data_IF_501651377090
#
_entry.id   IF_501651377090
#
_cell.length_a   1.000
_cell.length_b   1.000
_cell.length_c   1.000
_cell.angle_alpha   90.00
_cell.angle_beta   90.00
_cell.angle_gamma   90.00
#
_symmetry.space_group_name_H-M   'P 1'
#
loop_
_entity.id
_entity.type
_entity.pdbx_description
1 polymer ?
#
# COMPACT_ATOMS: atom_id res chain seq x y z
N UNK A 1 6.60 -26.96 3.97
CA UNK A 1 5.61 -27.16 2.58
C UNK A 1 4.26 -26.91 2.69
N UNK A 2 3.46 -26.80 1.89
CA UNK A 2 2.39 -25.27 1.07
C UNK A 2 1.28 -25.39 2.40
N UNK A 3 0.95 -26.62 3.30
CA UNK A 3 -0.13 -26.56 4.26
C UNK A 3 0.45 -25.67 5.25
N UNK A 4 1.98 -26.24 5.73
CA UNK A 4 2.27 -25.33 6.63
C UNK A 4 2.59 -23.66 6.48
N UNK A 5 3.00 -23.23 5.47
CA UNK A 5 2.30 -21.64 4.92
C UNK A 5 1.18 -21.22 5.35
N UNK A 6 0.19 -21.93 4.13
CA UNK A 6 -1.09 -21.85 4.50
C UNK A 6 -1.08 -21.55 6.15
N UNK A 7 -1.13 -22.64 7.03
CA UNK A 7 -1.37 -22.51 8.55
C UNK A 7 -0.61 -21.11 8.78
N UNK A 8 0.62 -20.69 8.27
CA UNK A 8 1.50 -19.84 9.06
C UNK A 8 0.53 -18.26 8.69
N UNK A 9 0.26 -18.15 7.33
CA UNK A 9 -0.14 -17.11 6.68
C UNK A 9 -1.99 -17.04 7.21
N UNK A 10 -2.87 -17.83 6.92
CA UNK A 10 -3.99 -17.64 6.69
C UNK A 10 -4.94 -18.69 7.96
N UNK A 11 -4.38 -19.09 8.65
CA UNK A 11 -4.47 -20.04 10.33
C UNK A 11 -5.40 -21.14 9.76
N UNK A 12 -5.64 -21.86 10.59
CA UNK A 12 -6.24 -23.23 10.67
C UNK A 12 -7.40 -23.64 10.17
N UNK A 13 -8.60 -22.98 10.00
CA UNK A 13 -9.61 -23.10 8.66
C UNK A 13 -9.12 -23.55 7.54
N UNK A 14 -8.43 -22.06 7.04
CA UNK A 14 -8.28 -22.59 5.43
C UNK A 14 -7.05 -23.98 5.44
N UNK A 15 -6.01 -23.85 6.22
CA UNK A 15 -4.92 -25.00 6.29
C UNK A 15 -5.73 -26.42 6.61
N UNK A 16 -6.63 -26.83 7.00
CA UNK A 16 -7.37 -27.43 7.56
C UNK A 16 -8.48 -28.35 6.31
N UNK A 17 -8.82 -27.39 5.68
CA UNK A 17 -9.85 -27.56 4.36
C UNK A 17 -8.81 -28.13 3.39
N UNK A 18 -7.92 -27.28 3.01
CA UNK A 18 -7.08 -27.96 2.09
C UNK A 18 -6.09 -28.95 2.02
N UNK A 19 -5.74 -29.31 3.40
CA UNK A 19 -5.22 -30.83 3.88
C UNK A 19 -6.10 -31.66 3.24
N UNK A 20 -7.15 -31.58 3.61
CA UNK A 20 -8.69 -32.40 3.29
C UNK A 20 -8.81 -32.44 1.99
N UNK A 21 -8.83 -31.45 1.30
CA UNK A 21 -9.42 -31.50 0.23
C UNK A 21 -8.35 -32.32 -0.80
N UNK A 22 -6.81 -31.90 -0.35
CA UNK A 22 -6.01 -32.91 -1.19
C UNK A 22 -5.73 -34.40 -0.98
N UNK A 23 -6.11 -34.70 0.75
CA UNK A 23 -6.47 -36.11 0.61
C UNK A 23 -7.39 -36.89 0.09
N UNK A 24 -8.69 -35.96 0.13
CA UNK A 24 -9.78 -36.98 -0.59
C UNK A 24 -9.03 -36.82 -2.18
N UNK A 25 -8.95 -36.22 -2.77
CA UNK A 25 -8.61 -35.90 -4.33
C UNK A 25 -7.51 -37.37 -4.68
N UNK A 26 -6.41 -37.46 -3.26
CA UNK A 26 -5.74 -38.79 -3.69
C UNK A 26 -5.85 -39.81 -3.46
N UNK A 27 -7.33 -40.31 -2.48
CA UNK A 27 -7.85 -41.21 -1.76
C UNK A 27 -8.57 -41.60 -2.73
N UNK A 28 -9.01 -40.59 -4.16
CA UNK A 28 -9.91 -40.84 -5.12
C UNK A 28 -9.29 -41.34 -6.47
N UNK A 29 -7.79 -41.70 -6.12
CA UNK A 29 -6.98 -41.98 -7.40
C UNK A 29 -6.38 -40.68 -8.36
N UNK A 30 -7.43 -39.92 -7.84
CA UNK A 30 -7.37 -38.27 -8.71
C UNK A 30 -6.01 -37.82 -8.37
N UNK A 31 -4.98 -38.18 -8.64
CA UNK A 31 -3.60 -37.30 -8.33
C UNK A 31 -3.41 -36.02 -9.15
N UNK A 32 -4.21 -36.31 -10.30
CA UNK A 32 -4.28 -34.93 -10.88
C UNK A 32 -4.95 -33.88 -10.62
N UNK A 33 -6.18 -33.91 -10.02
CA UNK A 33 -6.96 -32.76 -9.39
C UNK A 33 -6.30 -32.04 -8.17
N UNK A 34 -5.62 -32.87 -7.52
CA UNK A 34 -5.04 -32.67 -6.26
C UNK A 34 -3.82 -32.32 -6.53
N UNK A 35 -3.20 -32.27 -7.66
CA UNK A 35 -1.94 -31.56 -8.44
C UNK A 35 -2.19 -30.19 -8.57
N UNK A 36 -3.58 -29.71 -9.33
CA UNK A 36 -3.79 -28.75 -9.88
C UNK A 36 -4.41 -28.13 -8.68
N UNK A 37 -5.06 -28.69 -7.57
CA UNK A 37 -5.26 -28.00 -6.78
C UNK A 37 -4.18 -27.08 -5.98
N UNK A 38 -3.17 -27.92 -5.37
CA UNK A 38 -1.29 -27.56 -5.06
C UNK A 38 -1.02 -25.89 -5.94
N UNK A 39 -0.68 -26.29 -7.30
CA UNK A 39 -0.47 -24.84 -8.02
C UNK A 39 -1.55 -24.08 -7.77
N UNK A 40 -2.79 -24.08 -8.05
CA UNK A 40 -3.78 -23.19 -7.98
C UNK A 40 -3.56 -22.37 -6.08
N UNK A 41 -3.29 -22.75 -5.31
CA UNK A 41 -3.05 -22.49 -3.99
C UNK A 41 -1.36 -21.75 -3.95
N UNK A 42 -0.51 -22.26 -5.06
CA UNK A 42 0.43 -21.95 -5.17
C UNK A 42 0.86 -20.52 -5.50
N UNK A 43 -0.07 -20.43 -7.07
CA UNK A 43 0.42 -19.15 -7.48
C UNK A 43 -0.46 -18.05 -6.79
N UNK A 44 -1.44 -17.98 -5.75
CA UNK A 44 -1.96 -17.28 -5.26
C UNK A 44 -0.34 -16.49 -4.13
N UNK A 45 0.21 -17.30 -3.69
CA UNK A 45 1.26 -16.65 -2.97
C UNK A 45 2.41 -15.52 -3.27
N UNK A 46 2.38 -15.65 -4.71
CA UNK A 46 2.96 -14.94 -5.60
C UNK A 46 2.18 -13.34 -6.12
N UNK A 47 1.24 -13.55 -6.11
CA UNK A 47 0.11 -12.60 -6.39
C UNK A 47 -0.36 -11.13 -5.53
N UNK A 48 0.19 -10.08 -5.74
CA UNK A 48 -0.36 -8.65 -4.98
C UNK A 48 -1.99 -9.08 -4.90
N UNK A 49 -2.52 -9.10 -5.83
CA UNK A 49 -3.74 -9.08 -5.78
C UNK A 49 -4.76 -10.11 -4.73
N UNK A 50 -4.13 -11.76 -4.97
CA UNK A 50 -4.75 -12.74 -4.07
C UNK A 50 -4.33 -11.67 -2.53
N UNK A 51 -2.70 -11.58 -2.08
CA UNK A 51 -2.58 -10.87 -1.12
C UNK A 51 -3.43 -9.36 -0.84
N UNK A 52 -3.63 -9.12 -1.17
CA UNK A 52 -4.69 -7.59 -0.75
C UNK A 52 -5.53 -7.83 -0.51
N UNK A 53 -6.41 -9.08 -1.66
CA UNK A 53 -7.81 -9.44 -1.66
C UNK A 53 -7.98 -10.13 -0.01
N UNK A 54 -6.89 -10.85 0.63
CA UNK A 54 -7.01 -11.68 1.80
C UNK A 54 -6.84 -10.84 2.98
N UNK A 55 -5.90 -9.56 2.73
CA UNK A 55 -5.67 -9.09 3.64
C UNK A 55 -6.81 -7.60 3.74
N UNK A 56 -7.79 -7.88 2.94
CA UNK A 56 -8.33 -6.77 2.77
C UNK A 56 -9.91 -6.95 3.84
N UNK A 57 -10.37 -8.59 2.92
CA UNK A 57 -11.34 -9.33 3.82
C UNK A 57 -11.30 -9.19 5.27
N UNK A 58 -10.13 -10.05 5.99
CA UNK A 58 -9.49 -10.49 7.16
C UNK A 58 -10.01 -9.16 7.66
N UNK A 59 -8.78 -7.83 7.73
CA UNK A 59 -8.94 -6.83 8.30
C UNK A 59 -10.67 -6.07 8.59
N UNK A 60 -11.05 -6.29 7.90
CA UNK A 60 -12.59 -5.81 7.78
C UNK A 60 -13.76 -6.95 8.36
N UNK A 61 -13.13 -7.79 8.49
CA UNK A 61 -13.99 -8.85 9.09
C UNK A 61 -13.98 -8.49 10.99
N UNK A 62 -12.09 -8.62 11.28
CA UNK A 62 -11.93 -8.37 12.56
C UNK A 62 -12.54 -7.04 12.98
N UNK A 63 -12.47 -6.29 12.22
CA UNK A 63 -12.52 -4.43 12.62
C UNK A 63 -14.07 -4.58 12.48
N UNK A 64 -15.22 -4.92 11.64
CA UNK A 64 -16.38 -5.05 12.01
C UNK A 64 -16.72 -5.69 13.28
N UNK A 65 -16.45 -7.20 13.12
CA UNK A 65 -16.57 -7.60 14.66
C UNK A 65 -16.55 -7.33 15.94
N UNK A 66 -15.27 -6.65 15.84
CA UNK A 66 -14.43 -5.57 17.18
C UNK A 66 -15.43 -4.44 17.47
N UNK A 67 -15.46 -3.63 16.43
CA UNK A 67 -16.70 -2.50 16.50
C UNK A 67 -17.82 -2.28 16.10
N UNK A 68 -18.87 -4.05 16.46
CA UNK A 68 -20.01 -4.22 15.69
C UNK A 68 -20.51 -3.20 14.86
N UNK A 69 -19.84 -3.13 13.90
CA UNK A 69 -20.21 -2.65 12.66
C UNK A 69 -20.55 -3.85 11.44
N UNK A 70 -21.34 -2.99 10.14
CA UNK A 70 -21.48 -3.97 9.14
C UNK A 70 -21.47 -2.83 8.19
N UNK A 71 -20.79 -4.01 6.81
CA UNK A 71 -20.66 -3.47 5.73
C UNK A 71 -19.01 -2.79 5.25
N UNK A 72 -19.25 -2.29 3.76
CA UNK A 72 -17.74 -1.88 3.54
C UNK A 72 -16.86 -1.49 4.21
N UNK A 73 -15.44 -1.39 4.54
CA UNK A 73 -14.56 -0.85 5.18
C UNK A 73 -13.89 0.33 4.13
N UNK A 74 -13.39 -0.82 3.20
CA UNK A 74 -13.08 0.22 2.05
C UNK A 74 -13.13 0.33 1.22
N UNK A 75 -13.24 2.28 0.59
CA UNK A 75 -13.59 2.65 -0.54
C UNK A 75 -13.87 2.09 -1.92
N UNK A 76 -12.56 1.50 -2.20
CA UNK A 76 -11.89 1.25 -3.66
C UNK A 76 -11.32 -0.31 -3.74
N UNK A 77 -11.20 -0.98 -4.55
CA UNK A 77 -10.15 -1.87 -4.99
C UNK A 77 -8.57 -1.60 -4.98
N UNK A 78 -7.66 -1.80 -4.36
CA UNK A 78 -6.32 -1.88 -4.60
C UNK A 78 -5.81 -1.31 -5.99
N UNK A 79 -5.04 -0.39 -6.05
CA UNK A 79 -4.63 0.42 -7.12
C UNK A 79 -2.94 0.19 -7.50
N UNK A 80 -2.35 -0.92 -8.04
CA UNK A 80 -0.92 -0.92 -8.06
C UNK A 80 -0.35 -0.74 -9.72
N UNK A 81 0.32 0.48 -9.34
CA UNK A 81 0.99 1.39 -10.27
C UNK A 81 2.80 1.22 -10.97
N UNK A 82 3.10 0.62 -11.19
CA UNK A 82 4.51 0.85 -11.55
C UNK A 82 4.86 2.30 -12.10
N UNK A 83 5.81 2.68 -11.09
CA UNK A 83 6.50 4.07 -10.52
C UNK A 83 7.93 3.54 -11.73
N UNK A 84 7.85 4.28 -12.49
CA UNK A 84 9.66 4.16 -13.72
C UNK A 84 10.02 5.47 -13.80
N UNK A 85 11.00 5.74 -13.32
CA UNK A 85 11.64 6.56 -13.41
C UNK A 85 13.17 6.72 -12.63
N UNK A 86 14.02 7.74 -12.81
CA UNK A 86 15.42 7.92 -11.97
C UNK A 86 14.53 9.44 -11.17
N UNK A 87 14.71 9.41 -9.62
CA UNK A 87 14.49 10.96 -9.05
C UNK A 87 13.14 11.72 -9.31
N UNK A 88 12.39 12.38 -10.42
CA UNK A 88 11.23 13.12 -9.79
C UNK A 88 10.06 12.28 -9.33
N UNK A 89 9.75 11.34 -10.10
CA UNK A 89 8.23 10.27 -9.87
C UNK A 89 8.48 8.86 -8.41
N UNK A 90 9.78 9.41 -8.19
CA UNK A 90 9.88 8.55 -6.36
C UNK A 90 9.52 9.48 -5.33
N UNK A 91 10.07 10.55 -5.61
CA UNK A 91 10.37 11.83 -5.14
C UNK A 91 8.75 12.27 -4.63
N UNK A 92 8.56 12.42 -5.76
CA UNK A 92 6.89 13.11 -5.96
C UNK A 92 5.73 11.85 -5.06
N UNK A 93 6.15 10.82 -5.16
CA UNK A 93 5.53 9.58 -4.81
C UNK A 93 5.66 9.78 -2.86
N UNK A 94 6.80 9.40 -2.42
CA UNK A 94 7.28 9.70 -1.33
C UNK A 94 6.35 11.24 -0.34
N UNK A 95 6.58 12.37 -1.47
CA UNK A 95 6.03 13.20 -1.00
C UNK A 95 4.68 13.26 -0.37
N UNK A 96 3.66 13.07 -1.25
CA UNK A 96 2.59 12.31 -1.10
C UNK A 96 2.29 11.49 -0.23
N UNK A 97 2.82 10.09 -0.21
CA UNK A 97 2.81 9.65 1.17
C UNK A 97 2.88 10.08 2.53
N UNK A 98 3.90 10.98 2.55
CA UNK A 98 3.79 12.22 3.91
C UNK A 98 3.09 12.60 4.31
N UNK A 99 2.46 13.55 2.81
CA UNK A 99 1.46 14.93 3.04
C UNK A 99 0.54 14.64 3.24
N UNK A 100 -0.39 13.23 3.08
CA UNK A 100 -1.43 12.66 3.56
C UNK A 100 -2.11 13.47 4.88
N UNK A 101 -1.79 12.87 5.61
CA UNK A 101 -1.53 12.82 7.04
C UNK A 101 -2.06 14.31 7.09
N UNK A 102 -1.68 15.75 6.62
CA UNK A 102 -2.12 17.03 6.68
C UNK A 102 -3.00 17.23 5.76
N UNK A 103 -3.32 16.56 4.50
CA UNK A 103 -4.13 16.74 3.98
C UNK A 103 -5.54 16.54 4.67
N UNK A 104 -5.35 15.03 5.24
CA UNK A 104 -6.63 14.53 6.00
C UNK A 104 -7.11 15.42 7.23
N UNK A 105 -6.17 16.82 7.60
CA UNK A 105 -6.50 17.46 8.85
C UNK A 105 -6.22 16.66 9.83
N UNK A 106 -5.03 15.77 9.73
CA UNK A 106 -5.04 14.53 11.32
C UNK A 106 -3.59 15.35 11.70
N UNK A 107 -3.05 15.85 11.21
CA UNK A 107 -1.88 16.75 11.94
C UNK A 107 -1.24 17.98 11.16
N UNK A 108 -0.11 18.86 11.48
CA UNK A 108 -0.27 20.34 10.81
C UNK A 108 0.95 19.81 10.03
N UNK A 109 2.07 18.88 10.42
CA UNK A 109 3.38 18.98 10.10
C UNK A 109 3.36 17.49 9.83
N UNK A 110 3.82 17.01 8.92
CA UNK A 110 3.99 15.32 8.72
C UNK A 110 5.08 14.40 9.57
N UNK A 111 5.58 15.46 10.26
CA UNK A 111 6.96 14.54 11.43
C UNK A 111 6.24 14.26 12.85
N UNK A 112 4.73 14.90 12.94
CA UNK A 112 4.25 14.37 14.10
C UNK A 112 3.13 13.57 13.68
N UNK A 113 2.98 13.00 12.53
CA UNK A 113 2.62 12.02 12.52
C UNK A 113 3.33 10.60 12.62
N UNK A 114 2.71 10.09 13.44
CA UNK A 114 3.80 8.76 13.85
C UNK A 114 3.77 7.83 13.14
N UNK A 115 2.97 7.40 12.10
CA UNK A 115 3.21 6.04 11.08
C UNK A 115 3.12 6.69 10.07
N UNK A 116 4.28 8.23 9.54
CA UNK A 116 4.98 8.69 8.31
C UNK A 116 6.43 8.11 8.71
N UNK A 117 6.82 8.19 7.71
CA UNK A 117 8.74 8.19 7.43
C UNK A 117 9.16 9.34 7.64
N UNK A 118 8.38 10.63 7.36
CA UNK A 118 9.53 11.99 7.70
C UNK A 118 9.66 11.83 8.93
N UNK A 119 9.06 12.04 10.12
CA UNK A 119 9.75 12.29 11.55
C UNK A 119 11.01 11.98 11.26
N UNK A 120 11.38 10.71 10.86
CA UNK A 120 12.32 9.39 11.05
C UNK A 120 13.63 9.68 10.24
N UNK A 121 13.10 10.97 8.90
CA UNK A 121 14.06 11.77 7.62
C UNK A 121 14.24 12.44 8.46
N UNK A 122 13.67 13.68 8.60
CA UNK A 122 14.37 15.16 9.42
C UNK A 122 14.98 14.50 10.56
N UNK A 123 15.08 13.92 11.32
CA UNK A 123 15.72 13.57 12.81
C UNK A 123 16.81 13.24 12.82
N UNK A 124 17.29 13.24 11.32
CA UNK A 124 19.13 12.52 11.10
C UNK A 124 19.29 11.18 11.50
N UNK A 125 18.25 10.47 11.53
CA UNK A 125 18.65 9.08 12.29
C UNK A 125 19.43 8.05 10.71
N UNK A 126 20.19 6.83 10.89
CA UNK A 126 20.87 6.14 10.19
C UNK A 126 19.86 5.93 8.46
N UNK A 127 18.68 5.81 8.55
CA UNK A 127 17.71 5.68 7.68
C UNK A 127 16.99 6.62 6.29
N UNK A 128 17.89 7.87 7.74
CA UNK A 128 17.17 9.54 7.01
C UNK A 128 17.77 9.83 5.76
N UNK A 129 18.52 9.49 5.10
CA UNK A 129 19.56 9.81 3.70
C UNK A 129 18.48 9.76 2.08
N UNK A 130 17.79 8.84 2.32
CA UNK A 130 16.48 8.81 1.01
C UNK A 130 15.80 10.08 1.17
N UNK A 131 15.28 9.90 2.21
CA UNK A 131 14.02 10.49 2.65
C UNK A 131 14.20 12.23 2.70
N UNK A 132 15.31 12.87 3.03
CA UNK A 132 16.09 13.89 3.08
C UNK A 132 16.31 14.58 1.92
N UNK A 133 16.84 13.94 0.77
CA UNK A 133 16.93 13.96 -0.91
C UNK A 133 15.58 14.06 -1.68
N UNK A 134 14.75 13.55 -1.02
CA UNK A 134 13.08 13.59 -1.75
C UNK A 134 12.54 14.91 -0.79
N UNK A 135 13.16 15.12 0.40
CA UNK A 135 12.63 16.45 1.24
C UNK A 135 13.42 17.89 0.42
N UNK A 136 14.53 18.03 0.30
CA UNK A 136 15.37 19.21 -0.79
C UNK A 136 14.98 19.28 -1.66
N UNK A 137 14.46 18.25 -2.36
CA UNK A 137 13.50 18.79 -4.13
C UNK A 137 12.02 19.00 -3.78
N UNK A 138 11.30 18.28 -2.94
CA UNK A 138 9.75 18.98 -2.60
C UNK A 138 10.43 20.19 -2.44
N UNK A 139 11.24 21.05 -1.59
CA UNK A 139 11.05 22.31 -1.16
C UNK A 139 11.31 23.20 -2.71
N UNK A 140 12.47 22.86 -3.12
CA UNK A 140 12.89 23.35 -4.53
C UNK A 140 11.77 23.02 -6.04
N UNK A 141 10.43 22.51 -5.56
CA UNK A 141 9.91 22.02 -6.37
C UNK A 141 8.63 23.39 -6.14
N UNK A 142 8.38 22.99 -4.66
CA UNK A 142 7.08 23.67 -4.34
C UNK A 142 7.68 25.73 -4.16
N UNK A 143 8.91 25.79 -4.18
CA UNK A 143 9.29 27.11 -4.68
C UNK A 143 9.56 27.71 -5.85
N UNK A 144 9.73 26.58 -7.04
CA UNK A 144 9.24 26.86 -8.55
C UNK A 144 7.77 27.14 -8.43
N UNK A 145 7.04 26.49 -8.39
CA UNK A 145 5.89 26.72 -8.62
C UNK A 145 5.43 28.08 -8.03
N UNK A 146 5.47 28.58 -6.22
CA UNK A 146 5.41 29.44 -6.15
C UNK A 146 5.82 30.93 -7.01
N UNK A 147 7.19 30.57 -7.79
CA UNK A 147 7.71 31.74 -8.56
C UNK A 147 6.63 31.47 -9.46
N UNK A 148 6.36 30.67 -10.94
CA UNK A 148 5.73 30.49 -11.67
C UNK A 148 4.53 31.18 -11.52
N UNK A 149 4.09 31.02 -10.65
CA UNK A 149 2.40 31.15 -10.41
C UNK A 149 2.19 32.74 -10.03
N UNK A 150 3.16 33.18 -9.15
CA UNK A 150 3.31 34.77 -9.34
C UNK A 150 4.03 35.66 -10.76
N UNK A 151 4.79 34.62 -11.19
CA UNK A 151 4.86 35.34 -12.25
C UNK A 151 3.86 35.05 -13.72
N UNK A 152 2.87 34.05 -13.88
CA UNK A 152 1.23 33.71 -14.06
C UNK A 152 0.70 35.14 -14.15
N UNK A 153 0.56 35.38 -12.76
CA UNK A 153 -0.34 36.66 -12.35
C UNK A 153 0.22 37.75 -12.58
N UNK A 154 1.62 38.61 -12.63
CA UNK A 154 2.03 39.33 -13.21
C UNK A 154 1.71 39.97 -14.60
N UNK A 155 1.95 38.56 -15.55
CA UNK A 155 1.65 39.06 -16.95
C UNK A 155 0.08 39.05 -17.63
N UNK A 156 -0.75 38.14 -16.28
CA UNK A 156 -2.20 38.36 -16.79
C UNK A 156 -2.70 39.82 -16.23
N UNK A 157 -2.16 41.07 -15.43
CA UNK A 157 -2.47 42.00 -14.70
C UNK A 157 -1.95 43.36 -15.97
N UNK A 158 -1.48 43.34 -16.95
CA UNK A 158 -0.91 43.95 -17.85
C UNK A 158 -1.49 44.45 -19.05
N UNK A 159 -2.41 43.63 -19.53
CA UNK A 159 -3.50 43.82 -19.97
C UNK A 159 -5.21 44.32 -20.14
N UNK A 160 -5.55 44.76 -19.42
CA UNK A 160 -6.83 45.32 -19.75
C UNK A 160 -6.81 47.18 -19.91
N UNK A 161 -6.77 47.97 -21.38
CA UNK A 161 -7.33 48.88 -21.68
C UNK A 161 -8.47 49.20 -20.90
#
# INVERSE_FOLDING_TARGET
GLIAHVLDCLGEGPATNLRWELAHHRSQGNHQAAEELREKWFARMWSLSAYMKVLKQRFTQWFNRAHQRRGTLWEDRFKSVLVEGKGPALKAMAAYIDLNPVRAGICQDPKDYRWSSYGEAVSGGKTAAPAREALRWLDSFTIGMTGEARERRSIQGQERP
#
